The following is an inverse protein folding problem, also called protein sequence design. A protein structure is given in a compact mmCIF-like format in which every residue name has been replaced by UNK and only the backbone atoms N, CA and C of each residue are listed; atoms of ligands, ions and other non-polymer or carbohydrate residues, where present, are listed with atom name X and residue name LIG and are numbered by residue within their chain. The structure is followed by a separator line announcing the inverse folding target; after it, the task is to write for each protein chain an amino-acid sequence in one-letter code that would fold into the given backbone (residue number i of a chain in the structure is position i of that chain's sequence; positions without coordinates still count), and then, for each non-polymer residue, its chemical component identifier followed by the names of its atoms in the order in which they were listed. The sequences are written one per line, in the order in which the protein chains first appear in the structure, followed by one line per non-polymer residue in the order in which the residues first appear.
data_IF_879406049471
#
_entry.id   IF_879406049471
#
_cell.length_a   1.000
_cell.length_b   1.000
_cell.length_c   1.000
_cell.angle_alpha   90.00
_cell.angle_beta   90.00
_cell.angle_gamma   90.00
#
_symmetry.space_group_name_H-M   'P 1'
#
loop_
_entity.id
_entity.type
_entity.pdbx_description
1 polymer ?
#
# COMPACT_ATOMS: atom_id res chain seq x y z
N UNK A 1 -11.47 -16.19 -4.64
CA UNK A 1 -12.70 -15.16 -4.46
C UNK A 1 -13.53 -16.22 -3.84
N UNK A 2 -14.32 -16.89 -4.30
CA UNK A 2 -15.22 -17.68 -3.55
C UNK A 2 -14.83 -18.52 -1.88
N UNK A 3 -14.10 -18.86 -1.79
CA UNK A 3 -13.32 -19.01 -0.86
C UNK A 3 -13.71 -18.29 0.35
N UNK A 4 -13.11 -16.63 0.13
CA UNK A 4 -13.19 -15.46 0.90
C UNK A 4 -15.04 -15.35 0.86
N UNK A 5 -15.64 -15.03 0.11
CA UNK A 5 -17.32 -15.20 0.18
C UNK A 5 -17.91 -16.13 1.05
N UNK A 6 -17.58 -17.61 1.26
CA UNK A 6 -17.88 -18.63 1.73
C UNK A 6 -17.16 -18.33 3.57
N UNK A 7 -16.21 -17.63 3.90
CA UNK A 7 -15.71 -17.24 4.94
C UNK A 7 -16.36 -16.13 5.49
N UNK A 8 -16.59 -14.70 4.75
CA UNK A 8 -17.00 -13.28 5.19
C UNK A 8 -18.93 -13.86 5.37
N UNK A 9 -19.20 -15.05 4.58
CA UNK A 9 -20.74 -14.99 4.71
C UNK A 9 -20.47 -16.27 6.34
N UNK A 10 -19.99 -16.91 6.76
CA UNK A 10 -20.12 -17.80 7.81
C UNK A 10 -20.00 -16.80 8.68
N UNK A 11 -18.71 -15.47 9.04
CA UNK A 11 -18.85 -14.83 9.79
C UNK A 11 -20.20 -13.57 10.41
N UNK A 12 -20.59 -12.94 8.56
CA UNK A 12 -21.84 -12.32 8.65
C UNK A 12 -23.40 -12.87 9.34
N UNK A 13 -23.13 -14.02 9.35
CA UNK A 13 -24.73 -15.34 10.05
C UNK A 13 -24.36 -15.38 11.13
N UNK A 14 -22.79 -15.10 11.82
CA UNK A 14 -22.18 -15.55 13.31
C UNK A 14 -22.22 -13.82 13.69
N UNK A 15 -22.67 -13.05 13.56
CA UNK A 15 -22.22 -11.49 14.50
C UNK A 15 -23.43 -11.05 14.15
N UNK A 16 -23.24 -10.01 14.90
CA UNK A 16 -24.76 -9.15 14.70
C UNK A 16 -24.02 -7.61 15.06
N UNK A 17 -24.60 -6.98 13.98
CA UNK A 17 -24.70 -5.52 13.45
C UNK A 17 -23.39 -5.47 12.06
N UNK A 18 -23.32 -4.92 11.51
CA UNK A 18 -21.97 -4.39 10.49
C UNK A 18 -20.69 -3.89 10.95
N UNK A 19 -19.86 -4.32 10.32
CA UNK A 19 -18.70 -3.75 11.12
C UNK A 19 -18.52 -2.01 10.37
N UNK A 20 -18.27 -1.28 11.07
CA UNK A 20 -18.11 -0.06 10.50
C UNK A 20 -16.84 0.29 9.96
N UNK A 21 -15.76 -0.67 9.93
CA UNK A 21 -14.51 -0.83 8.85
C UNK A 21 -13.82 -1.87 8.56
N UNK A 22 -13.37 -2.39 7.78
CA UNK A 22 -12.59 -3.54 7.25
C UNK A 22 -11.40 -3.30 7.19
N UNK A 23 -10.31 -3.75 7.68
CA UNK A 23 -8.86 -3.56 7.77
C UNK A 23 -8.68 -4.58 6.55
N UNK A 24 -8.28 -4.48 5.43
CA UNK A 24 -8.07 -5.83 4.63
C UNK A 24 -5.98 -5.58 4.22
N UNK A 25 -5.77 -6.90 3.71
CA UNK A 25 -4.34 -6.46 2.68
C UNK A 25 -4.72 -6.11 1.65
N UNK A 26 -3.85 -6.30 0.59
CA UNK A 26 -3.95 -5.94 -1.12
C UNK A 26 -4.30 -7.39 -1.43
N UNK A 27 -4.75 -8.28 -1.11
CA UNK A 27 -5.34 -8.96 -2.21
C UNK A 27 -6.65 -9.12 -3.07
N UNK A 28 -6.97 -8.88 -4.08
CA UNK A 28 -8.20 -8.49 -4.63
C UNK A 28 -9.31 -9.69 -4.63
N UNK A 29 -8.76 -10.59 -4.79
CA UNK A 29 -10.27 -11.39 -4.09
C UNK A 29 -10.52 -11.25 -2.77
N UNK A 30 -10.18 -10.97 -1.74
CA UNK A 30 -11.01 -10.71 -0.53
C UNK A 30 -11.39 -9.03 -0.27
N UNK A 31 -10.69 -8.58 -0.90
CA UNK A 31 -11.61 -6.85 -1.27
C UNK A 31 -12.75 -6.98 -2.06
N UNK A 32 -12.84 -7.62 -2.99
CA UNK A 32 -13.81 -8.04 -3.63
C UNK A 32 -15.14 -8.78 -2.90
N UNK A 33 -14.45 -9.62 -2.28
CA UNK A 33 -15.60 -10.58 -1.10
C UNK A 33 -15.87 -9.66 0.05
N UNK A 34 -15.27 -8.83 0.48
CA UNK A 34 -15.78 -8.09 1.30
C UNK A 34 -17.44 -7.19 1.10
N UNK A 35 -16.79 -6.38 -0.20
CA UNK A 35 -17.38 -5.76 -0.46
C UNK A 35 -18.85 -6.27 -0.92
N UNK A 36 -19.01 -7.44 -1.56
CA UNK A 36 -20.14 -8.29 -1.76
C UNK A 36 -20.47 -8.86 -0.58
N UNK A 37 -20.11 -8.74 0.73
CA UNK A 37 -20.67 -9.45 1.85
C UNK A 37 -21.06 -8.41 2.84
N UNK A 38 -20.32 -7.41 3.17
CA UNK A 38 -20.69 -6.11 4.16
C UNK A 38 -20.34 -4.86 3.01
N UNK A 39 -22.00 -4.52 2.79
CA UNK A 39 -22.56 -3.55 1.80
C UNK A 39 -22.58 -2.28 2.53
N UNK A 40 -21.76 -1.79 2.27
CA UNK A 40 -21.93 -0.38 2.62
C UNK A 40 -20.59 -0.22 4.45
N UNK A 41 -20.42 -1.32 4.53
CA UNK A 41 -19.19 -0.99 5.24
C UNK A 41 -17.76 -0.12 4.89
N UNK A 42 -17.22 0.45 5.76
CA UNK A 42 -15.93 1.20 4.76
C UNK A 42 -14.70 0.19 4.85
N UNK A 43 -14.00 0.02 3.65
CA UNK A 43 -12.98 -0.51 3.45
C UNK A 43 -11.39 -0.36 3.12
N UNK A 44 -10.55 -0.55 4.26
CA UNK A 44 -9.41 0.12 4.12
C UNK A 44 -8.35 -0.83 3.93
N UNK A 45 -7.15 -0.56 3.43
CA UNK A 45 -5.57 -1.19 3.36
C UNK A 45 -4.75 -1.07 4.12
N UNK A 46 -4.65 -2.46 4.59
CA UNK A 46 -3.43 -2.25 6.07
C UNK A 46 -2.27 -1.77 6.01
N UNK A 47 -1.89 -0.67 6.51
CA UNK A 47 0.00 -0.13 6.60
C UNK A 47 1.10 -1.24 6.81
N UNK A 48 0.86 -2.18 7.39
CA UNK A 48 1.54 -3.12 7.91
C UNK A 48 1.79 -4.02 6.60
N UNK A 49 0.50 -4.22 6.07
CA UNK A 49 0.93 -4.83 4.04
C UNK A 49 1.42 -4.09 3.15
N UNK A 50 0.66 -2.84 3.25
CA UNK A 50 1.71 -2.12 2.50
C UNK A 50 3.37 -1.70 2.54
N UNK A 51 3.62 -1.46 3.64
CA UNK A 51 4.98 -1.62 3.62
C UNK A 51 5.97 -2.84 3.93
N UNK A 52 5.08 -4.11 3.65
CA UNK A 52 5.60 -5.57 3.99
C UNK A 52 5.42 -5.30 1.79
N UNK A 53 4.72 -5.05 1.33
CA UNK A 53 4.33 -5.14 -0.15
C UNK A 53 5.62 -3.99 -0.94
N UNK A 54 6.14 -3.19 -0.16
CA UNK A 54 7.31 -2.29 -0.72
C UNK A 54 8.49 -2.98 -0.43
N UNK A 55 8.76 -3.72 0.75
CA UNK A 55 9.93 -4.58 1.08
C UNK A 55 10.16 -5.59 0.04
N UNK A 56 8.95 -6.57 0.10
CA UNK A 56 8.78 -7.39 -1.03
C UNK A 56 9.30 -6.76 -2.25
N UNK A 57 8.55 -6.12 -2.41
CA UNK A 57 9.19 -5.62 -4.16
C UNK A 57 10.72 -4.86 -4.37
N UNK A 58 11.38 -5.04 -3.05
CA UNK A 58 13.16 -4.41 -2.98
C UNK A 58 13.40 -6.05 -2.95
N UNK A 59 13.15 -6.45 -2.27
CA UNK A 59 13.73 -7.80 -2.66
C UNK A 59 13.80 -8.47 -3.44
N UNK A 60 12.51 -8.55 -4.22
CA UNK A 60 13.05 -9.18 -5.84
C UNK A 60 13.75 -8.35 -6.93
N UNK A 61 14.34 -7.23 -6.79
CA UNK A 61 15.32 -7.07 -7.37
C UNK A 61 17.18 -6.81 -6.34
N UNK A 62 17.38 -7.76 -6.98
CA UNK A 62 18.61 -8.20 -5.92
C UNK A 62 19.42 -6.86 -6.27
N UNK A 63 19.98 -5.89 -7.19
CA UNK A 63 20.57 -5.14 -7.06
C UNK A 63 20.79 -4.32 -5.59
N UNK A 64 18.95 -3.95 -5.58
CA UNK A 64 18.36 -2.81 -4.49
C UNK A 64 18.58 -3.75 -3.04
N UNK A 65 18.38 -4.93 -3.44
CA UNK A 65 18.46 -6.16 -2.06
C UNK A 65 19.39 -5.83 -1.66
N UNK A 66 20.73 -5.93 -2.53
CA UNK A 66 22.09 -6.24 -1.81
C UNK A 66 22.43 -4.85 -1.11
N UNK A 67 22.35 -3.58 -1.88
CA UNK A 67 22.27 -2.36 -1.14
C UNK A 67 21.62 -2.12 -0.17
N UNK A 68 20.31 -2.48 0.31
CA UNK A 68 19.73 -2.75 1.37
C UNK A 68 20.65 -2.98 2.60
N UNK A 69 21.16 -4.13 2.59
CA UNK A 69 21.97 -4.76 3.39
C UNK A 69 23.02 -4.53 4.17
N UNK A 70 23.90 -3.75 3.30
CA UNK A 70 24.80 -2.86 3.26
C UNK A 70 24.71 -1.99 4.58
N UNK A 71 25.87 -1.70 5.06
CA UNK A 71 26.08 -0.43 5.95
C UNK A 71 26.36 0.94 5.62
N UNK A 72 26.31 0.95 4.36
CA UNK A 72 27.26 2.07 3.41
C UNK A 72 25.84 3.17 3.55
N UNK A 73 27.07 4.53 2.82
CA UNK A 73 25.99 5.45 2.83
C UNK A 73 24.74 4.94 1.63
N UNK A 74 25.14 4.26 0.44
CA UNK A 74 23.56 3.89 -0.20
C UNK A 74 23.04 2.85 0.36
N UNK A 75 23.34 2.14 1.40
CA UNK A 75 22.53 1.11 1.79
C UNK A 75 21.11 2.25 2.98
N UNK A 76 22.16 3.22 3.60
CA UNK A 76 21.10 3.86 4.41
C UNK A 76 20.36 4.51 3.80
N UNK A 77 20.81 5.39 2.48
CA UNK A 77 19.51 5.84 1.06
C UNK A 77 18.30 5.00 1.13
N UNK A 78 18.94 3.79 0.28
CA UNK A 78 18.09 2.91 0.15
C UNK A 78 16.97 2.55 1.59
N UNK A 79 17.50 2.01 2.40
CA UNK A 79 16.51 2.21 3.88
C UNK A 79 15.60 3.16 4.10
N UNK A 80 16.10 4.71 4.04
CA UNK A 80 15.41 5.95 3.98
C UNK A 80 14.26 6.13 3.25
N UNK A 81 14.55 5.41 2.16
CA UNK A 81 13.78 5.60 0.50
C UNK A 81 12.60 4.77 0.79
N UNK A 82 13.45 3.62 1.34
CA UNK A 82 11.42 2.35 1.86
C UNK A 82 10.85 3.08 2.71
N UNK A 83 11.65 3.12 4.01
CA UNK A 83 10.62 4.13 5.36
C UNK A 83 9.68 5.23 4.31
N UNK A 84 10.27 6.62 3.93
CA UNK A 84 9.62 7.41 3.32
C UNK A 84 8.37 6.68 2.20
N UNK A 85 8.33 6.04 1.61
CA UNK A 85 7.55 5.44 0.89
C UNK A 85 6.43 5.10 1.38
N UNK A 86 7.05 4.10 2.37
CA UNK A 86 5.78 4.12 3.18
C UNK A 86 5.03 5.03 4.14
N UNK A 87 5.93 5.82 4.58
CA UNK A 87 5.57 7.05 4.97
C UNK A 87 4.80 8.08 4.25
N UNK A 88 4.33 7.86 3.71
CA UNK A 88 3.39 8.58 2.28
C UNK A 88 2.06 8.52 2.72
N UNK A 89 1.79 7.30 3.29
CA UNK A 89 0.32 7.03 4.26
C UNK A 89 -0.22 8.06 5.27
N UNK A 90 0.59 8.57 5.64
CA UNK A 90 0.46 9.46 6.63
C UNK A 90 0.51 11.01 6.14
N UNK A 91 0.26 11.53 5.03
CA UNK A 91 0.34 12.75 4.59
C UNK A 91 -1.31 13.02 3.70
N UNK A 92 -1.65 14.13 4.27
CA UNK A 92 -2.96 14.30 3.47
C UNK A 92 -2.99 13.62 2.12
N UNK A 93 -3.98 13.38 1.43
CA UNK A 93 -4.18 12.82 0.31
C UNK A 93 -4.06 13.29 -0.79
N UNK A 94 -4.23 14.72 -0.46
CA UNK A 94 -3.94 15.84 -1.69
C UNK A 94 -2.31 15.93 -1.69
N UNK A 95 -2.20 15.63 -0.85
CA UNK A 95 -0.03 15.65 -0.84
C UNK A 95 0.72 14.69 -1.07
N UNK A 96 -0.04 13.63 -1.33
CA UNK A 96 0.87 12.55 -1.54
C UNK A 96 1.61 12.40 -2.76
N UNK A 97 0.74 12.45 -3.90
CA UNK A 97 1.70 12.90 -4.96
C UNK A 97 2.57 13.95 -5.21
N UNK A 98 2.58 14.99 -4.61
CA UNK A 98 3.60 15.90 -4.22
C UNK A 98 4.74 15.01 -3.24
N UNK A 99 4.53 14.64 -2.33
CA UNK A 99 5.24 13.94 -1.30
C UNK A 99 6.10 13.11 -2.18
N UNK A 100 5.24 11.81 -3.83
CA UNK A 100 5.97 11.06 -3.84
C UNK A 100 6.67 11.42 -4.97
N UNK A 101 6.54 12.52 -5.61
CA UNK A 101 7.53 13.14 -6.24
C UNK A 101 8.70 13.94 -6.04
N UNK A 102 8.71 14.25 -5.09
CA UNK A 102 9.61 14.76 -4.26
C UNK A 102 10.96 13.66 -3.85
N UNK A 103 10.20 12.18 -3.27
CA UNK A 103 11.09 10.96 -3.40
C UNK A 103 11.79 10.78 -4.73
N UNK A 104 10.97 10.43 -5.57
CA UNK A 104 11.20 10.37 -6.87
C UNK A 104 12.67 11.29 -7.00
N UNK A 105 12.51 12.18 -7.37
CA UNK A 105 13.08 12.95 -7.39
C UNK A 105 14.54 12.92 -6.39
N UNK A 106 14.63 12.72 -5.25
CA UNK A 106 15.75 12.53 -4.74
C UNK A 106 16.20 11.26 -4.84
N UNK A 107 15.82 9.85 -4.82
CA UNK A 107 16.28 8.89 -4.63
C UNK A 107 16.20 8.12 -5.83
N UNK A 108 15.83 8.48 -7.02
CA UNK A 108 15.56 7.68 -8.22
C UNK A 108 16.81 7.80 -9.26
N UNK A 109 18.19 7.50 -8.91
CA UNK A 109 19.24 7.20 -9.33
C UNK A 109 19.81 6.26 -10.18
N UNK A 110 19.39 5.06 -9.76
CA UNK A 110 19.40 4.38 -10.88
C UNK A 110 18.46 3.45 -11.08
N UNK A 111 18.19 2.87 -12.71
CA UNK A 111 17.40 1.95 -13.20
C UNK A 111 16.96 1.17 -12.32
N UNK A 112 17.26 0.03 -11.16
CA UNK A 112 16.63 -0.67 -10.06
C UNK A 112 15.58 0.29 -9.37
N UNK A 113 16.29 1.54 -8.63
CA UNK A 113 15.21 2.25 -8.12
C UNK A 113 14.28 2.79 -8.61
N UNK A 114 14.25 3.40 -9.84
CA UNK A 114 13.49 4.06 -10.42
C UNK A 114 12.28 2.81 -11.05
N UNK A 115 12.48 1.55 -10.72
CA UNK A 115 11.19 0.95 -11.13
C UNK A 115 10.69 0.27 -9.96
N UNK A 116 11.44 0.37 -8.39
CA UNK A 116 10.45 0.58 -7.75
C UNK A 116 9.45 1.92 -7.72
N UNK A 117 9.76 3.20 -7.90
CA UNK A 117 9.44 4.31 -7.53
C UNK A 117 7.77 3.54 -8.64
N UNK A 118 8.44 3.45 -10.24
CA UNK A 118 6.72 2.94 -11.25
C UNK A 118 6.29 2.23 -10.47
N UNK A 119 7.02 0.97 -10.02
CA UNK A 119 6.01 0.09 -9.32
C UNK A 119 5.30 0.66 -8.05
N UNK A 120 5.59 1.44 -7.25
CA UNK A 120 4.72 2.14 -6.12
C UNK A 120 3.66 3.10 -6.89
N UNK A 121 3.76 4.02 -8.25
CA UNK A 121 3.19 4.66 -9.16
C UNK A 121 2.52 3.92 -9.21
N UNK A 122 2.30 2.69 -10.09
CA UNK A 122 1.22 2.22 -10.94
C UNK A 122 0.42 1.70 -10.04
N UNK A 123 0.98 0.78 -9.12
CA UNK A 123 0.10 -0.05 -8.01
C UNK A 123 -0.90 1.10 -7.23
N UNK A 124 -0.15 1.99 -6.37
CA UNK A 124 -1.10 2.76 -5.09
C UNK A 124 -1.28 4.10 -5.85
N UNK A 125 -0.82 5.01 -6.76
CA UNK A 125 -0.99 6.71 -6.98
C UNK A 125 -1.69 6.45 -8.20
N UNK A 126 -1.44 5.81 -9.24
CA UNK A 126 -2.02 6.00 -10.41
C UNK A 126 -1.71 7.04 -11.43
N UNK A 127 -1.57 6.75 -12.58
CA UNK A 127 -1.36 7.94 -13.58
C UNK A 127 -2.79 8.75 -13.89
N UNK A 128 -4.17 7.97 -13.72
CA UNK A 128 -5.46 8.35 -13.98
C UNK A 128 -6.30 7.64 -12.85
N UNK A 129 -7.19 8.05 -12.39
CA UNK A 129 -8.05 7.47 -11.23
C UNK A 129 -8.51 6.05 -11.61
N UNK A 130 -8.70 5.94 -12.91
CA UNK A 130 -9.26 4.26 -14.06
C UNK A 130 -7.89 3.15 -13.83
N UNK A 131 -6.83 3.32 -13.53
CA UNK A 131 -5.71 2.35 -13.99
C UNK A 131 -5.24 2.69 -13.03
N UNK A 132 -5.46 2.51 -11.32
CA UNK A 132 -4.82 2.11 -10.14
C UNK A 132 -5.17 0.61 -9.95
N UNK A 133 -4.38 0.12 -9.12
CA UNK A 133 -4.69 -1.12 -8.45
C UNK A 133 -5.48 -0.85 -7.21
N UNK A 134 -4.62 0.22 -6.17
CA UNK A 134 -5.01 0.54 -4.80
C UNK A 134 -5.09 1.66 -4.72
N UNK A 135 -6.42 2.56 -4.83
CA UNK A 135 -5.87 4.23 -4.85
C UNK A 135 -5.70 4.88 -3.59
N UNK A 136 -4.83 6.03 -3.32
CA UNK A 136 -4.79 6.78 -2.22
C UNK A 136 -5.25 6.63 -1.20
N UNK A 137 -6.56 6.50 -0.98
CA UNK A 137 -7.89 6.66 0.14
C UNK A 137 -8.06 5.53 0.46
N UNK A 138 -7.48 4.50 -0.16
CA UNK A 138 -7.66 2.80 0.57
C UNK A 138 -6.62 2.69 1.45
N UNK A 139 -5.67 2.95 1.13
CA UNK A 139 -4.05 2.76 1.84
C UNK A 139 -3.93 4.07 2.75
N UNK A 140 -4.15 4.71 2.69
CA UNK A 140 -3.92 6.44 2.94
C UNK A 140 -4.28 6.02 4.63
N UNK A 141 -3.39 7.01 5.76
CA UNK A 141 -3.91 6.53 7.69
C UNK A 141 -3.98 7.77 7.58
N UNK A 142 -3.75 9.14 7.05
CA UNK A 142 -3.60 10.52 7.76
C UNK A 142 -4.63 10.82 8.26
N UNK A 143 -6.18 10.29 8.44
CA UNK A 143 -7.80 10.72 8.78
C UNK A 143 -7.91 10.02 9.47
N UNK A 144 -7.06 8.00 10.02
CA UNK A 144 -7.41 7.68 10.85
C UNK A 144 -7.15 8.33 12.49
N UNK A 145 -6.54 9.14 12.83
CA UNK A 145 -6.18 10.00 13.91
C UNK A 145 -6.73 11.37 13.99
N UNK A 146 -7.92 11.47 13.42
CA UNK A 146 -8.95 12.67 13.77
C UNK A 146 -9.70 12.36 14.39
N UNK A 147 -10.21 12.61 15.80
CA UNK A 147 -10.57 12.06 16.20
C UNK A 147 -11.90 13.38 16.10
#
# INVERSE_FOLDING_TARGET
KDTYMELFNVISRNTTGEPGCIISDFEIAAIQACRETFVGTELRGCLFHLTQSIFRRVQSNSEIYQRYKNDDTDGRKVRAMIRCLGALAFLPTIEVMNGFLELRNQFASTDAVREIFRYFLVTYIGYSWDDVLFPVDFWNVSDRFRE
#
